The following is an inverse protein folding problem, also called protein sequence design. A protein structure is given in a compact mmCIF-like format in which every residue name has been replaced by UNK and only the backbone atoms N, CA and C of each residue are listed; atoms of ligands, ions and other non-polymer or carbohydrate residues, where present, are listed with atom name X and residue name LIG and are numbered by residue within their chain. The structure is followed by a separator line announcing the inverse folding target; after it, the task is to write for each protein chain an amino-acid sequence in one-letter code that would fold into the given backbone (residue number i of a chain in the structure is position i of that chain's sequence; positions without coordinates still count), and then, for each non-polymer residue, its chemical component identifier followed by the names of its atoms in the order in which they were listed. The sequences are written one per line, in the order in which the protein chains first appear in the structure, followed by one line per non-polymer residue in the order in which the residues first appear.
data_IF_679914772367
#
_entry.id   IF_679914772367
#
_cell.length_a   1.000
_cell.length_b   1.000
_cell.length_c   1.000
_cell.angle_alpha   90.00
_cell.angle_beta   90.00
_cell.angle_gamma   90.00
#
_symmetry.space_group_name_H-M   'P 1'
#
loop_
_entity.id
_entity.type
_entity.pdbx_description
1 polymer ?
#
# COMPACT_ATOMS: atom_id res chain seq x y z
N UNK A 1 10.78 -16.51 -9.38
CA UNK A 1 11.27 -15.75 -10.39
C UNK A 1 10.75 -14.16 -10.07
N UNK A 2 12.06 -13.59 -9.68
CA UNK A 2 11.82 -12.27 -9.08
C UNK A 2 11.45 -11.28 -10.47
N UNK A 3 10.14 -10.50 -10.02
CA UNK A 3 10.11 -9.25 -11.28
C UNK A 3 11.29 -9.10 -11.63
N UNK A 4 10.81 -8.74 -13.14
CA UNK A 4 12.21 -7.66 -13.51
C UNK A 4 12.40 -6.44 -13.18
N UNK A 5 11.22 -5.78 -13.08
CA UNK A 5 11.14 -4.75 -11.86
C UNK A 5 11.68 -4.33 -10.31
N UNK A 6 11.80 -5.13 -10.04
CA UNK A 6 12.42 -5.66 -8.83
C UNK A 6 14.07 -5.45 -8.95
N UNK A 7 14.49 -6.24 -9.76
CA UNK A 7 15.78 -6.40 -10.31
C UNK A 7 16.58 -4.79 -10.49
N UNK A 8 15.45 -4.20 -11.68
CA UNK A 8 15.95 -2.77 -12.25
C UNK A 8 16.10 -1.85 -11.03
N UNK A 9 15.00 -1.87 -9.90
CA UNK A 9 15.01 -0.96 -9.37
C UNK A 9 16.37 -0.77 -7.81
N UNK A 10 16.25 -2.06 -7.80
CA UNK A 10 17.35 -2.82 -6.70
C UNK A 10 19.02 -2.52 -7.56
N UNK A 11 18.87 -2.63 -8.55
CA UNK A 11 20.01 -1.91 -9.37
C UNK A 11 20.44 -0.59 -9.83
N UNK A 12 18.89 0.12 -9.42
CA UNK A 12 19.15 1.56 -9.52
C UNK A 12 19.76 2.27 -7.82
N UNK A 13 18.87 1.71 -7.03
CA UNK A 13 19.03 2.16 -5.49
C UNK A 13 20.73 1.73 -5.27
N UNK A 14 21.00 0.05 -5.92
CA UNK A 14 22.65 -0.37 -5.76
C UNK A 14 23.74 0.57 -5.97
N UNK A 15 23.26 0.98 -7.34
CA UNK A 15 24.20 1.90 -8.22
C UNK A 15 24.00 3.17 -7.79
N UNK A 16 23.18 4.03 -7.27
CA UNK A 16 22.97 4.90 -6.20
C UNK A 16 23.97 4.98 -4.95
N UNK A 17 23.66 3.83 -4.38
CA UNK A 17 24.45 3.58 -3.19
C UNK A 17 26.10 3.37 -3.47
N UNK A 18 26.21 2.38 -4.45
CA UNK A 18 27.69 2.10 -5.01
C UNK A 18 28.61 3.15 -5.51
N UNK A 19 28.03 3.80 -6.80
CA UNK A 19 28.28 4.88 -7.63
C UNK A 19 28.53 6.31 -7.12
N UNK A 20 27.60 6.32 -5.68
CA UNK A 20 27.25 7.75 -5.43
C UNK A 20 27.91 7.87 -3.95
N UNK A 21 28.46 7.11 -3.68
CA UNK A 21 28.75 6.97 -2.36
C UNK A 21 27.71 7.26 -1.03
N UNK A 22 26.78 7.02 -1.29
CA UNK A 22 25.46 7.34 -0.60
C UNK A 22 24.78 5.87 0.12
N UNK A 23 24.64 6.17 1.09
CA UNK A 23 24.87 4.77 1.86
C UNK A 23 22.71 4.64 2.16
N UNK A 24 22.58 5.38 1.94
CA UNK A 24 21.02 6.23 2.34
C UNK A 24 19.86 5.82 1.13
N UNK A 25 20.17 5.23 -0.04
CA UNK A 25 19.23 5.28 -1.48
C UNK A 25 18.67 6.49 -1.36
N UNK A 26 17.95 6.61 -1.97
CA UNK A 26 16.57 7.87 -2.42
C UNK A 26 16.14 8.39 -0.88
N UNK A 27 16.30 9.64 -1.02
CA UNK A 27 15.86 10.26 0.04
C UNK A 27 13.99 10.60 -0.38
N UNK A 28 13.78 10.77 1.22
CA UNK A 28 11.98 10.48 0.98
C UNK A 28 11.17 11.57 0.22
N UNK A 29 11.72 12.61 -0.18
CA UNK A 29 11.26 13.92 -1.17
C UNK A 29 10.93 13.36 -2.97
N UNK A 30 12.28 12.67 -2.54
CA UNK A 30 12.22 11.84 -3.97
C UNK A 30 11.17 10.97 -4.55
N UNK A 31 11.66 9.67 -3.36
CA UNK A 31 10.30 9.14 -3.48
C UNK A 31 9.17 9.22 -3.32
N UNK A 32 8.72 10.91 -2.82
CA UNK A 32 7.13 11.09 -3.12
C UNK A 32 7.14 11.58 -4.16
N UNK A 33 8.18 12.33 -4.76
CA UNK A 33 7.96 12.91 -6.13
C UNK A 33 7.63 12.03 -6.90
N UNK A 34 8.45 10.82 -7.01
CA UNK A 34 8.21 9.75 -7.86
C UNK A 34 7.10 9.02 -8.05
N UNK A 35 6.49 8.76 -6.39
CA UNK A 35 5.39 8.67 -5.93
C UNK A 35 3.60 9.73 -6.94
N UNK A 36 4.21 10.70 -7.12
CA UNK A 36 3.29 12.10 -7.45
C UNK A 36 3.25 11.70 -8.79
N UNK A 37 4.30 11.24 -9.80
CA UNK A 37 4.13 11.62 -11.19
C UNK A 37 3.43 9.70 -11.42
N UNK A 38 4.01 8.77 -10.72
CA UNK A 38 3.18 7.54 -11.29
C UNK A 38 1.67 7.86 -10.90
N UNK A 39 1.76 8.60 -9.91
CA UNK A 39 0.02 8.76 -9.59
C UNK A 39 -0.37 9.53 -10.72
N UNK A 40 -0.07 10.29 -10.60
CA UNK A 40 -0.60 11.48 -12.29
C UNK A 40 -1.21 10.65 -13.61
N UNK A 41 0.21 10.09 -13.80
CA UNK A 41 0.42 9.17 -15.03
C UNK A 41 -1.01 8.10 -15.13
N UNK A 42 -1.13 7.73 -13.76
CA UNK A 42 -1.89 6.42 -13.53
C UNK A 42 -3.78 6.42 -13.53
N UNK A 43 -4.00 8.29 -12.40
CA UNK A 43 -4.73 8.90 -12.97
C UNK A 43 -5.36 9.31 -14.46
N UNK A 44 -4.41 9.87 -15.42
CA UNK A 44 -4.82 9.94 -16.05
C UNK A 44 -5.73 8.63 -17.38
N UNK A 45 -4.52 7.71 -16.87
CA UNK A 45 -4.87 6.30 -17.98
C UNK A 45 -6.65 6.13 -17.00
N UNK A 46 -6.60 6.22 -15.95
CA UNK A 46 -7.96 6.01 -15.29
C UNK A 46 -9.12 6.56 -15.86
N UNK A 47 -8.72 7.72 -16.02
CA UNK A 47 -9.76 8.63 -16.66
C UNK A 47 -10.28 8.54 -18.13
N UNK A 48 -9.14 8.14 -18.91
CA UNK A 48 -8.94 8.18 -20.38
C UNK A 48 -9.26 7.10 -20.82
N UNK A 49 -8.68 5.81 -20.66
CA UNK A 49 -8.73 4.74 -20.98
C UNK A 49 -9.47 2.99 -20.26
N UNK A 50 -9.93 3.47 -19.46
CA UNK A 50 -10.82 2.97 -18.79
C UNK A 50 -12.02 3.24 -18.32
N UNK A 51 -13.33 2.68 -18.50
CA UNK A 51 -14.56 2.65 -18.21
C UNK A 51 -15.04 2.60 -17.16
N UNK A 52 -14.46 3.21 -15.94
CA UNK A 52 -14.39 3.45 -14.59
C UNK A 52 -14.67 4.47 -14.10
N UNK A 53 -14.48 5.39 -14.71
CA UNK A 53 -15.46 6.91 -14.70
C UNK A 53 -14.76 7.48 -13.35
N UNK A 54 -15.26 8.83 -13.16
CA UNK A 54 -14.91 9.49 -11.66
C UNK A 54 -16.31 8.61 -10.51
N UNK A 55 -16.44 7.65 -10.38
CA UNK A 55 -17.53 7.09 -9.40
C UNK A 55 -16.94 6.21 -9.02
N UNK A 56 -17.06 6.34 -7.55
CA UNK A 56 -16.86 4.78 -6.59
C UNK A 56 -17.68 4.60 -5.91
N UNK A 57 -18.31 3.28 -5.39
CA UNK A 57 -19.02 2.06 -4.87
C UNK A 57 -18.71 2.73 -3.26
N UNK A 58 -20.45 3.30 -2.71
CA UNK A 58 -20.26 3.47 -1.31
C UNK A 58 -20.60 2.14 -0.72
N UNK A 59 -19.34 1.77 0.45
CA UNK A 59 -19.88 0.51 1.23
C UNK A 59 -21.25 0.28 1.58
N UNK A 60 -21.45 -0.88 1.75
CA UNK A 60 -23.00 -1.40 2.63
C UNK A 60 -23.93 -0.09 2.17
N UNK A 61 -24.17 0.28 0.95
CA UNK A 61 -25.22 0.52 -0.01
C UNK A 61 -25.84 -0.13 -0.92
N UNK A 62 -25.86 -1.26 -1.41
CA UNK A 62 -26.78 -1.95 -2.43
C UNK A 62 -26.47 -1.60 -3.79
N UNK A 63 -25.13 -0.97 -4.00
CA UNK A 63 -24.58 -1.05 -5.29
C UNK A 63 -25.04 0.36 -5.84
N UNK A 64 -25.22 1.36 -4.79
CA UNK A 64 -24.96 3.16 -5.14
C UNK A 64 -23.53 3.74 -5.22
N UNK A 65 -23.39 4.42 -5.76
CA UNK A 65 -21.86 4.94 -6.20
C UNK A 65 -22.12 6.73 -6.19
N UNK A 66 -20.83 6.94 -5.83
CA UNK A 66 -20.58 8.51 -5.44
C UNK A 66 -20.08 8.69 -6.62
N UNK A 67 -20.12 9.31 -7.19
CA UNK A 67 -19.39 10.61 -8.77
C UNK A 67 -18.83 12.09 -7.70
N UNK A 68 -18.00 11.67 -8.06
CA UNK A 68 -16.87 12.86 -7.10
C UNK A 68 -16.18 14.29 -8.51
N UNK A 69 -16.87 13.66 -9.62
CA UNK A 69 -16.38 14.30 -10.61
C UNK A 69 -14.69 14.93 -10.70
N UNK A 70 -15.04 16.44 -10.93
CA UNK A 70 -13.84 17.04 -10.15
C UNK A 70 -12.82 16.75 -9.09
N UNK A 71 -13.64 16.29 -8.26
CA UNK A 71 -12.94 15.53 -6.61
C UNK A 71 -12.49 14.64 -7.02
N UNK A 72 -12.50 13.91 -8.16
CA UNK A 72 -11.76 12.35 -8.40
C UNK A 72 -10.26 12.42 -8.82
N UNK A 73 -9.80 13.09 -9.10
CA UNK A 73 -8.00 13.57 -9.34
C UNK A 73 -7.49 13.69 -8.22
N UNK A 74 -7.65 14.76 -7.06
CA UNK A 74 -7.34 14.46 -5.82
C UNK A 74 -7.92 13.57 -4.71
N UNK A 75 -8.51 12.77 -4.98
CA UNK A 75 -8.90 11.59 -4.45
C UNK A 75 -8.16 10.29 -4.61
N UNK A 76 -7.87 10.30 -5.95
CA UNK A 76 -7.32 9.25 -6.36
C UNK A 76 -5.66 9.47 -6.06
N UNK A 77 -4.96 10.72 -5.98
CA UNK A 77 -3.67 11.18 -5.23
C UNK A 77 -3.83 10.68 -3.91
N UNK A 78 -4.54 11.07 -2.67
CA UNK A 78 -5.00 10.38 -1.42
C UNK A 78 -5.19 9.07 -1.12
N UNK A 79 -5.77 8.51 -2.35
CA UNK A 79 -5.66 7.04 -1.41
C UNK A 79 -4.48 6.37 -2.16
N UNK A 80 -4.04 6.76 -3.77
CA UNK A 80 -2.63 5.72 -3.80
C UNK A 80 -1.39 6.18 -3.22
N UNK A 81 -1.25 7.42 -2.38
CA UNK A 81 -0.66 7.90 -1.71
C UNK A 81 -0.40 7.47 -0.27
N UNK A 82 -1.75 7.49 -0.19
CA UNK A 82 -1.79 6.97 1.47
C UNK A 82 -1.77 5.59 1.36
N UNK A 83 -2.42 4.69 0.67
CA UNK A 83 -1.90 3.28 0.49
C UNK A 83 -0.83 2.79 0.33
N UNK A 84 -0.12 2.96 -0.61
CA UNK A 84 1.37 2.82 -0.92
C UNK A 84 2.05 3.34 0.34
N UNK A 85 2.14 4.30 1.12
CA UNK A 85 3.19 4.97 1.95
C UNK A 85 2.45 3.76 3.75
N UNK A 86 1.49 3.65 3.59
CA UNK A 86 0.56 2.65 4.29
C UNK A 86 1.00 1.27 4.49
N UNK A 87 0.88 0.77 3.57
CA UNK A 87 1.88 -0.64 2.95
C UNK A 87 3.28 -0.43 3.53
N UNK A 88 3.90 0.94 3.12
CA UNK A 88 5.30 0.80 3.37
C UNK A 88 5.58 0.96 4.59
N UNK A 89 4.82 1.64 5.72
CA UNK A 89 4.88 1.75 7.16
C UNK A 89 4.60 0.60 7.72
N UNK A 90 3.95 -0.37 7.02
CA UNK A 90 3.50 -1.61 7.61
C UNK A 90 4.33 -3.03 7.94
N UNK A 91 5.56 -2.83 7.09
CA UNK A 91 6.83 -3.46 6.57
C UNK A 91 7.65 -3.26 7.69
N UNK A 92 7.77 -2.86 8.80
CA UNK A 92 8.57 -2.63 9.71
C UNK A 92 8.61 -4.18 10.55
N UNK A 93 7.49 -4.67 10.72
CA UNK A 93 7.77 -5.86 11.21
C UNK A 93 7.90 -7.42 10.56
N UNK A 94 8.25 -8.44 10.42
CA UNK A 94 8.32 -9.91 10.11
C UNK A 94 6.94 -10.21 10.02
N UNK A 95 6.34 -10.41 8.36
CA UNK A 95 5.17 -11.12 8.41
C UNK A 95 4.25 -10.01 8.19
N UNK A 96 4.22 -8.84 8.84
CA UNK A 96 3.09 -7.47 8.89
C UNK A 96 2.38 -7.65 7.63
N UNK A 97 3.63 -6.76 6.85
CA UNK A 97 2.73 -6.73 5.78
C UNK A 97 2.35 -7.26 4.87
N UNK A 98 2.71 -8.66 4.77
CA UNK A 98 2.70 -9.86 3.72
C UNK A 98 1.55 -10.50 4.12
N UNK A 99 1.05 -10.65 5.65
CA UNK A 99 0.11 -11.23 5.88
C UNK A 99 -1.22 -10.32 5.86
N UNK A 100 -0.91 -8.97 5.67
CA UNK A 100 -2.27 -8.06 5.94
C UNK A 100 -2.55 -7.64 4.65
N UNK A 101 -1.22 -7.82 3.36
CA UNK A 101 -1.54 -7.79 2.10
C UNK A 101 -2.16 -8.79 1.67
N UNK A 102 -1.88 -10.13 1.89
CA UNK A 102 -2.72 -11.49 1.66
C UNK A 102 -4.54 -11.25 1.79
N UNK A 103 -4.87 -10.91 3.16
CA UNK A 103 -6.02 -10.52 3.50
C UNK A 103 -6.48 -9.80 2.66
N UNK A 104 -6.00 -8.46 2.03
CA UNK A 104 -6.26 -7.65 1.12
C UNK A 104 -6.47 -8.01 -0.10
N UNK A 105 -5.15 -8.68 -0.35
CA UNK A 105 -5.34 -9.55 -1.98
C UNK A 105 -6.21 -9.96 -2.00
N UNK A 106 -6.80 -11.04 -1.17
CA UNK A 106 -7.86 -12.49 -0.97
C UNK A 106 -9.29 -11.43 -1.21
N UNK A 107 -9.54 -10.35 -0.29
CA UNK A 107 -10.89 -9.48 -0.54
C UNK A 107 -11.35 -9.04 -1.94
N UNK A 108 -10.07 -8.37 -2.66
CA UNK A 108 -9.80 -8.25 -4.14
C UNK A 108 -10.53 -9.01 -5.13
N UNK A 109 -9.82 -9.95 -4.79
CA UNK A 109 -10.30 -11.48 -5.53
C UNK A 109 -11.46 -11.81 -5.44
N UNK A 110 -11.89 -11.91 -4.60
CA UNK A 110 -13.58 -12.04 -4.42
C UNK A 110 -14.88 -11.31 -4.97
N UNK A 111 -14.05 -10.50 -4.47
CA UNK A 111 -14.71 -8.75 -5.30
C UNK A 111 -14.47 -8.80 -6.39
N UNK A 112 -13.84 -8.98 -7.39
CA UNK A 112 -13.49 -8.93 -9.08
C UNK A 112 -14.15 -10.13 -9.53
N UNK A 113 -14.34 -11.36 -8.83
CA UNK A 113 -14.92 -12.75 -8.91
C UNK A 113 -16.68 -12.59 -9.25
N UNK A 114 -16.76 -11.91 -8.08
CA UNK A 114 -18.17 -11.36 -7.58
C UNK A 114 -18.70 -10.43 -8.89
N UNK A 115 -18.00 -9.66 -9.29
CA UNK A 115 -18.28 -8.67 -10.16
C UNK A 115 -18.52 -9.26 -11.87
N UNK A 116 -17.77 -10.35 -12.21
CA UNK A 116 -18.24 -11.25 -12.84
C UNK A 116 -18.46 -11.18 -14.39
N UNK A 117 -18.97 -10.01 -14.83
CA UNK A 117 -19.18 -10.06 -16.31
C UNK A 117 -18.13 -8.57 -16.61
N UNK A 118 -17.66 -8.06 -15.71
CA UNK A 118 -16.92 -6.42 -15.82
C UNK A 118 -15.28 -6.80 -16.79
N UNK A 119 -15.09 -6.41 -17.77
CA UNK A 119 -13.76 -6.79 -18.65
C UNK A 119 -12.93 -7.14 -17.91
N UNK A 120 -12.72 -5.20 -16.80
CA UNK A 120 -11.99 -5.15 -16.33
C UNK A 120 -11.49 -5.80 -15.27
N UNK A 121 -12.90 -6.43 -14.33
CA UNK A 121 -12.96 -7.38 -13.34
C UNK A 121 -12.15 -8.85 -13.59
N UNK A 122 -12.67 -9.47 -14.74
CA UNK A 122 -12.11 -10.45 -15.43
C UNK A 122 -10.42 -10.50 -15.50
N UNK A 123 -10.21 -9.19 -15.36
CA UNK A 123 -8.39 -8.83 -15.90
C UNK A 123 -7.65 -8.67 -14.58
N UNK A 124 -8.30 -8.08 -13.33
CA UNK A 124 -7.75 -8.02 -11.64
C UNK A 124 -8.01 -9.34 -11.08
N UNK A 125 -8.86 -10.23 -11.43
CA UNK A 125 -9.30 -11.42 -10.42
C UNK A 125 -7.76 -12.41 -10.61
N UNK A 126 -7.31 -12.62 -11.70
CA UNK A 126 -6.10 -13.52 -11.67
C UNK A 126 -4.62 -13.00 -11.23
N UNK A 127 -4.72 -11.19 -11.51
CA UNK A 127 -3.43 -10.94 -11.07
C UNK A 127 -3.89 -10.98 -9.58
N UNK A 128 -4.76 -10.68 -8.97
CA UNK A 128 -5.21 -10.33 -7.63
C UNK A 128 -4.59 -11.75 -7.00
N UNK A 129 -5.23 -13.27 -7.40
CA UNK A 129 -4.91 -14.54 -7.40
C UNK A 129 -3.22 -14.72 -7.26
N UNK A 130 -2.86 -14.47 -8.25
CA UNK A 130 -1.06 -14.36 -8.30
C UNK A 130 -0.24 -14.08 -7.14
N UNK A 131 -0.90 -12.79 -7.33
CA UNK A 131 -0.26 -11.80 -6.09
C UNK A 131 -0.38 -12.55 -4.59
N UNK A 132 -1.68 -13.41 -4.03
CA UNK A 132 -1.70 -14.09 -2.87
C UNK A 132 -0.86 -15.13 -2.93
N UNK A 133 -1.21 -16.15 -4.11
CA UNK A 133 -0.03 -17.20 -4.07
C UNK A 133 1.37 -16.92 -4.17
N UNK A 134 1.69 -15.84 -4.20
CA UNK A 134 3.09 -15.26 -4.09
C UNK A 134 3.71 -14.49 -3.10
N UNK A 135 2.68 -13.91 -2.27
CA UNK A 135 2.98 -13.37 -0.84
C UNK A 135 2.81 -14.70 0.23
N UNK A 136 1.89 -15.75 -0.01
CA UNK A 136 1.74 -17.17 0.37
C UNK A 136 2.71 -17.99 0.89
N UNK A 137 3.57 -17.75 -1.10
CA UNK A 137 4.84 -18.40 -0.43
C UNK A 137 6.30 -17.65 0.12
N UNK A 138 5.88 -16.04 -0.29
CA UNK A 138 7.21 -15.16 0.44
C UNK A 138 7.08 -15.34 1.99
N UNK A 139 5.45 -15.60 2.52
CA UNK A 139 5.49 -15.55 3.89
C UNK A 139 5.96 -17.11 4.70
N UNK A 140 6.34 -18.00 4.09
CA UNK A 140 6.71 -19.15 4.86
C UNK A 140 8.63 -18.92 5.12
N UNK A 141 9.39 -17.71 4.49
CA UNK A 141 10.76 -16.85 4.33
C UNK A 141 10.49 -15.92 5.14
N UNK A 142 9.33 -15.12 5.20
CA UNK A 142 9.48 -13.92 6.18
C UNK A 142 8.41 -13.58 7.49
N UNK A 143 7.93 -15.03 7.69
CA UNK A 143 7.67 -15.10 9.29
C UNK A 143 8.51 -15.31 10.49
N UNK A 144 7.92 -14.66 11.38
CA UNK A 144 9.28 -14.52 12.54
C UNK A 144 9.50 -15.69 12.59
N UNK A 145 11.04 -16.12 12.58
CA UNK A 145 12.08 -15.14 12.80
C UNK A 145 12.57 -15.13 11.13
N UNK A 146 12.06 -13.91 10.36
CA UNK A 146 12.31 -13.85 9.35
C UNK A 146 13.75 -14.17 8.70
N UNK A 147 13.82 -14.99 7.54
CA UNK A 147 14.86 -15.39 6.65
C UNK A 147 14.87 -14.55 5.01
N UNK A 148 13.89 -13.80 4.85
CA UNK A 148 13.71 -12.75 3.80
C UNK A 148 12.90 -11.79 4.39
N UNK A 149 13.58 -10.35 3.64
CA UNK A 149 13.08 -9.11 4.19
C UNK A 149 12.53 -8.76 2.60
N UNK A 150 11.11 -7.68 2.90
CA UNK A 150 10.33 -7.27 1.50
C UNK A 150 10.92 -6.17 0.81
N UNK A 151 11.29 -5.18 1.86
CA UNK A 151 11.87 -4.13 1.65
C UNK A 151 11.11 -2.78 0.82
N UNK A 152 11.84 -1.36 0.93
CA UNK A 152 10.90 -0.65 0.34
C UNK A 152 10.24 -0.60 -0.62
N UNK A 153 11.25 -1.30 -2.00
CA UNK A 153 10.53 -1.88 -3.29
C UNK A 153 9.18 -2.70 -2.87
N UNK A 154 9.37 -3.68 -2.21
CA UNK A 154 8.16 -4.44 -2.44
C UNK A 154 6.83 -4.20 -1.56
N UNK A 155 7.39 -3.54 -0.39
CA UNK A 155 6.13 -2.64 0.09
C UNK A 155 5.22 -1.41 -0.44
N UNK A 156 6.36 -0.67 -1.04
CA UNK A 156 5.81 0.18 -2.14
C UNK A 156 4.89 -0.31 -3.48
N UNK A 157 5.44 -1.37 -3.85
CA UNK A 157 4.70 -1.82 -5.11
C UNK A 157 3.43 -2.98 -4.64
N UNK A 158 3.16 -3.53 -3.28
CA UNK A 158 1.89 -4.36 -2.62
C UNK A 158 1.21 -2.94 -2.46
N UNK A 159 1.32 -2.13 -2.06
CA UNK A 159 0.56 -0.44 -1.69
C UNK A 159 -0.22 0.02 -3.23
N UNK A 160 1.36 -0.18 -3.92
CA UNK A 160 0.02 0.33 -4.89
C UNK A 160 -0.73 -0.55 -5.97
N UNK A 161 -0.25 -1.59 -5.53
CA UNK A 161 -1.33 -3.10 -6.15
C UNK A 161 -2.71 -2.56 -5.73
N UNK A 162 -2.32 -2.68 -4.73
CA UNK A 162 -3.63 -2.52 -3.37
C UNK A 162 -4.91 -1.57 -3.72
N UNK A 163 -4.07 -0.08 -4.24
CA UNK A 163 -4.85 1.11 -4.30
C UNK A 163 -5.20 1.14 -6.20
N UNK A 164 -4.40 0.68 -7.00
CA UNK A 164 -4.74 0.20 -8.26
C UNK A 164 -5.85 -0.68 -8.08
N UNK A 165 -5.96 -1.37 -7.78
CA UNK A 165 -7.17 -2.46 -7.91
C UNK A 165 -8.33 -1.88 -7.03
N UNK A 166 -8.17 -1.42 -5.66
CA UNK A 166 -9.43 -0.47 -5.67
C UNK A 166 -9.82 0.05 -6.57
N UNK A 167 -9.09 1.22 -6.96
CA UNK A 167 -9.31 2.08 -8.12
C UNK A 167 -10.23 1.56 -9.50
N UNK A 168 -9.28 0.73 -9.87
CA UNK A 168 -9.73 0.15 -11.20
C UNK A 168 -11.25 -0.75 -10.72
N UNK A 169 -11.94 -1.72 -9.54
CA UNK A 169 -12.50 -2.20 -8.99
C UNK A 169 -13.96 -0.91 -8.70
N UNK A 170 -13.54 0.53 -8.67
CA UNK A 170 -14.60 1.41 -8.24
C UNK A 170 -14.54 0.73 -6.66
N UNK A 171 -13.80 0.48 -5.81
CA UNK A 171 -14.07 0.10 -4.46
C UNK A 171 -12.95 0.79 -3.82
N UNK A 172 -12.56 1.78 -4.02
CA UNK A 172 -11.67 2.33 -3.28
C UNK A 172 -12.14 2.83 -2.04
N UNK A 173 -13.52 3.29 -1.86
CA UNK A 173 -13.97 3.83 -0.20
C UNK A 173 -13.98 2.26 0.73
N UNK A 174 -13.44 1.07 0.19
CA UNK A 174 -13.36 0.03 0.95
C UNK A 174 -12.08 -0.02 1.53
N UNK A 175 -11.01 0.85 0.95
CA UNK A 175 -9.73 0.42 1.55
C UNK A 175 -9.58 1.34 2.92
N UNK A 176 -10.40 2.10 3.65
CA UNK A 176 -10.20 1.99 5.20
C UNK A 176 -10.92 1.13 6.14
N UNK A 177 -12.10 -0.06 5.40
CA UNK A 177 -12.44 -1.07 6.03
C UNK A 177 -10.77 -2.02 5.89
N UNK A 178 -10.84 -2.55 4.35
CA UNK A 178 -10.45 -3.61 4.31
C UNK A 178 -9.06 -3.65 4.63
N UNK A 179 -7.93 -2.44 4.18
CA UNK A 179 -6.83 -1.78 4.52
C UNK A 179 -6.56 -1.30 6.03
N UNK A 180 -7.17 -1.40 6.69
CA UNK A 180 -8.06 -0.77 7.68
C UNK A 180 -5.80 -0.26 8.57
N UNK A 181 -5.20 -1.60 9.12
CA UNK A 181 -3.94 -1.86 9.28
C UNK A 181 -3.42 -0.79 8.29
N UNK A 182 -3.01 -0.61 7.48
CA UNK A 182 -2.40 0.55 6.32
C UNK A 182 -2.65 1.82 7.08
N UNK A 183 -4.26 1.81 7.03
CA UNK A 183 -4.79 3.63 7.45
C UNK A 183 -3.98 3.77 8.97
N UNK A 184 -4.43 2.49 9.70
CA UNK A 184 -3.42 3.05 11.10
C UNK A 184 -1.93 3.48 11.24
N UNK A 185 -1.54 2.36 10.75
CA UNK A 185 0.28 2.65 10.69
C UNK A 185 0.11 4.18 10.43
N UNK A 186 -0.30 4.61 9.08
CA UNK A 186 0.25 6.21 8.27
C UNK A 186 -0.21 7.10 9.31
N UNK A 187 -2.04 6.58 9.78
CA UNK A 187 -2.66 7.90 11.16
C UNK A 187 -1.80 8.07 11.95
N UNK A 188 -1.21 6.82 12.60
CA UNK A 188 -0.12 6.87 14.12
C UNK A 188 0.92 7.71 13.18
N UNK A 189 1.33 7.54 12.19
CA UNK A 189 2.75 8.78 11.90
C UNK A 189 2.46 10.29 11.25
N UNK A 190 1.63 10.29 11.32
CA UNK A 190 0.80 11.86 10.97
C UNK A 190 0.55 12.48 12.67
N UNK A 191 -0.38 11.45 13.17
CA UNK A 191 -0.74 12.40 14.61
C UNK A 191 0.88 12.49 15.38
N UNK A 192 1.94 11.35 15.15
CA UNK A 192 2.76 11.44 15.59
C UNK A 192 3.55 12.92 15.60
N UNK A 193 3.85 13.22 14.20
CA UNK A 193 4.32 13.92 13.43
C UNK A 193 3.57 15.57 13.76
N UNK A 194 2.23 15.84 13.91
CA UNK A 194 1.84 16.64 14.04
C UNK A 194 1.13 17.12 15.45
N UNK A 195 1.48 16.13 15.89
CA UNK A 195 1.33 16.26 17.88
C UNK A 195 2.78 16.91 18.45
N UNK A 196 3.99 16.41 17.67
CA UNK A 196 5.54 16.59 18.43
C UNK A 196 5.69 17.92 17.31
N UNK A 197 5.21 18.27 16.80
CA UNK A 197 5.21 19.65 16.17
C UNK A 197 4.29 20.51 16.95
N UNK A 198 3.53 20.60 17.00
CA UNK A 198 2.31 21.32 17.85
C UNK A 198 2.88 21.60 19.44
N UNK A 199 3.44 20.38 19.95
CA UNK A 199 3.89 20.12 21.54
C UNK A 199 5.59 20.82 21.52
N UNK A 200 6.36 21.07 20.44
CA UNK A 200 7.58 21.65 19.90
C UNK A 200 8.03 20.28 20.91
N UNK A 201 7.92 19.15 20.50
CA UNK A 201 8.63 18.27 20.54
C UNK A 201 8.26 17.27 22.04
N UNK A 202 7.31 16.82 22.61
CA UNK A 202 6.28 16.10 22.92
C UNK A 202 5.91 14.91 22.04
N UNK A 203 6.11 13.77 22.55
CA UNK A 203 5.31 12.64 21.94
C UNK A 203 4.18 12.02 21.82
N UNK A 204 3.38 11.21 21.14
CA UNK A 204 1.63 11.10 21.31
C UNK A 204 2.32 9.47 21.67
N UNK A 205 2.74 9.07 21.20
CA UNK A 205 3.26 7.37 20.76
C UNK A 205 4.69 7.20 21.45
N UNK A 206 5.34 6.11 21.87
CA UNK A 206 6.58 5.67 22.10
C UNK A 206 7.48 6.28 21.13
N UNK A 207 6.67 5.44 19.61
CA UNK A 207 7.26 5.50 18.48
C UNK A 207 6.32 5.48 17.54
N UNK A 208 6.68 5.58 16.32
CA UNK A 208 5.96 5.90 15.06
C UNK A 208 6.58 4.95 14.16
N UNK A 209 6.06 4.07 12.95
CA UNK A 209 4.38 4.26 13.22
C UNK A 209 3.78 3.24 14.35
N UNK A 210 2.77 2.81 14.69
CA UNK A 210 2.25 2.16 15.73
C UNK A 210 2.29 0.80 16.01
N UNK A 211 3.04 -0.26 15.43
CA UNK A 211 3.30 -1.34 15.76
C UNK A 211 4.79 -1.05 16.42
N UNK A 212 5.78 0.08 16.46
CA UNK A 212 6.65 0.19 17.02
C UNK A 212 6.14 0.68 18.98
N UNK A 213 5.55 1.09 18.40
CA UNK A 213 4.61 1.32 20.21
C UNK A 213 4.26 0.26 21.09
N UNK A 214 3.78 -0.47 20.27
CA UNK A 214 3.29 -1.90 20.64
C UNK A 214 4.62 -2.96 21.35
N UNK A 215 5.62 -2.86 20.29
CA UNK A 215 6.86 -3.64 20.88
C UNK A 215 7.56 -2.92 22.18
N UNK A 216 7.69 -1.69 22.15
CA UNK A 216 8.47 -0.49 22.85
C UNK A 216 7.56 -1.04 24.11
N UNK A 217 6.07 -1.03 24.36
CA UNK A 217 5.27 -1.57 25.35
C UNK A 217 5.85 -3.13 26.22
N UNK A 218 6.23 -3.38 25.23
CA UNK A 218 6.85 -4.90 25.91
C UNK A 218 5.96 -6.05 25.32
N UNK A 219 5.64 -5.98 24.09
CA UNK A 219 4.27 -6.81 23.43
C UNK A 219 5.57 -7.67 22.27
N UNK A 220 5.83 -8.80 22.56
CA UNK A 220 6.50 -9.46 21.16
C UNK A 220 6.20 -9.75 19.74
N UNK A 221 6.72 -9.57 19.32
CA UNK A 221 6.71 -9.18 17.48
C UNK A 221 5.66 -10.57 17.04
N UNK A 222 5.82 -11.56 17.62
CA UNK A 222 4.56 -12.55 17.34
C UNK A 222 3.15 -12.16 17.86
N UNK A 223 3.18 -11.45 18.52
CA UNK A 223 1.71 -10.91 18.91
C UNK A 223 1.06 -9.49 18.54
N UNK A 224 2.15 -8.90 18.21
CA UNK A 224 2.19 -7.24 17.43
C UNK A 224 1.23 -7.62 15.65
N UNK A 225 1.95 -9.19 15.48
CA UNK A 225 1.68 -9.45 13.88
C UNK A 225 0.16 -10.24 14.05
#
# INVERSE_FOLDING_TARGET
SRGLGDVYKRQIDDYIKVVMKRNLGLRAWQKMFGQIIVTGIFAYYLINYTQTGTSMLIPFTHGKYLNLGVFFIPAVFIILLGTVNGANFTDGLDGLASSVTVLIATFFTVAAIGMGHNDLAAGIWPVSCATVGSLLGFLVFNVYPARVFMGDTGSLALGGFVAATALMLRLSLFIPIVALIYMIEVLSVMAQVLYFKMTKGKRLFKMAPIHHHFELSGWPETKVV
#
